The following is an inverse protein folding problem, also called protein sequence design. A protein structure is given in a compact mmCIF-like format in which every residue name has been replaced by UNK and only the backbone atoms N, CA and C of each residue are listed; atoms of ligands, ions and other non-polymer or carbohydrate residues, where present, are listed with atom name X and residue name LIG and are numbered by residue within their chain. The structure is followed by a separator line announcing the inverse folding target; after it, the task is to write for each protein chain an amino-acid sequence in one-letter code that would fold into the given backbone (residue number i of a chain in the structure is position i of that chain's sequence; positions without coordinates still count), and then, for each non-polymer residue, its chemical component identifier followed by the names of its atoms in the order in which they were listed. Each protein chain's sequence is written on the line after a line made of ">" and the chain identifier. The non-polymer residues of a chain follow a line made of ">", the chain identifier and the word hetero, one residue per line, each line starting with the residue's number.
data_IF_100835008576
#
_entry.id   IF_100835008576
#
_cell.length_a   1.000
_cell.length_b   1.000
_cell.length_c   1.000
_cell.angle_alpha   90.00
_cell.angle_beta   90.00
_cell.angle_gamma   90.00
#
_symmetry.space_group_name_H-M   'P 1'
#
loop_
_entity.id
_entity.type
_entity.pdbx_description
1 polymer ?
#
# COMPACT_ATOMS: atom_id res chain seq x y z
N UNK A 1 26.79 -48.48 -37.17
CA UNK A 1 25.79 -47.75 -36.83
C UNK A 1 25.81 -47.25 -35.19
N UNK A 2 25.94 -46.34 -34.47
CA UNK A 2 26.11 -45.43 -33.39
C UNK A 2 24.68 -44.55 -33.35
N UNK A 3 24.04 -45.05 -32.07
CA UNK A 3 22.75 -43.99 -31.71
C UNK A 3 23.35 -42.76 -30.48
N UNK A 4 23.81 -42.11 -31.49
CA UNK A 4 23.87 -40.86 -30.57
C UNK A 4 22.63 -40.85 -29.92
N UNK A 5 21.62 -40.76 -28.29
CA UNK A 5 21.13 -40.31 -27.72
C UNK A 5 21.45 -39.38 -27.08
N UNK A 6 21.58 -37.46 -27.81
CA UNK A 6 21.44 -36.85 -27.00
C UNK A 6 20.21 -35.89 -26.96
N UNK A 7 19.48 -35.85 -26.10
CA UNK A 7 18.41 -35.53 -25.28
C UNK A 7 18.48 -34.34 -25.29
N UNK A 8 18.10 -33.27 -25.45
CA UNK A 8 18.38 -31.89 -24.77
C UNK A 8 18.14 -31.66 -23.07
N UNK A 9 19.08 -31.73 -22.11
CA UNK A 9 18.16 -31.80 -20.92
C UNK A 9 17.59 -30.26 -21.23
N UNK A 10 16.42 -30.91 -20.84
CA UNK A 10 15.26 -29.64 -20.28
C UNK A 10 16.10 -28.95 -18.93
N UNK A 11 16.51 -27.62 -19.21
CA UNK A 11 17.13 -26.69 -18.53
C UNK A 11 15.78 -26.45 -17.43
N UNK A 12 14.88 -27.15 -16.49
CA UNK A 12 14.49 -26.06 -15.88
C UNK A 12 15.41 -25.43 -14.46
N UNK A 13 16.27 -24.57 -14.89
CA UNK A 13 16.42 -23.72 -14.33
C UNK A 13 14.84 -22.63 -13.94
N UNK A 14 14.41 -22.46 -13.30
CA UNK A 14 13.44 -21.41 -12.73
C UNK A 14 13.98 -20.21 -12.78
N UNK A 15 13.48 -19.88 -14.36
CA UNK A 15 14.41 -18.23 -14.32
C UNK A 15 13.95 -17.15 -13.64
N UNK A 16 14.72 -16.20 -12.78
CA UNK A 16 14.76 -15.13 -11.87
C UNK A 16 13.91 -15.08 -11.26
N UNK A 17 13.70 -15.92 -9.68
CA UNK A 17 12.37 -15.05 -8.91
C UNK A 17 11.94 -13.47 -8.98
N UNK A 18 12.94 -12.72 -9.69
CA UNK A 18 12.50 -11.28 -9.56
C UNK A 18 11.67 -10.35 -11.26
N UNK A 19 10.86 -10.06 -11.28
CA UNK A 19 10.52 -9.52 -12.47
C UNK A 19 10.55 -8.37 -12.16
N UNK A 20 11.39 -7.68 -13.71
CA UNK A 20 10.78 -6.19 -14.21
C UNK A 20 9.86 -5.44 -14.43
N UNK A 21 8.97 -4.91 -14.06
CA UNK A 21 7.62 -4.22 -13.99
C UNK A 21 7.91 -3.56 -15.57
N UNK A 22 6.96 -3.43 -16.22
CA UNK A 22 6.97 -2.85 -17.23
C UNK A 22 6.24 -1.67 -17.02
N UNK A 23 6.25 -0.44 -17.54
CA UNK A 23 5.79 0.86 -16.69
C UNK A 23 4.70 0.72 -18.04
N UNK A 24 4.79 0.54 -19.21
CA UNK A 24 3.96 0.46 -20.41
C UNK A 24 3.60 1.90 -20.83
N UNK A 25 4.10 2.73 -20.60
CA UNK A 25 4.37 4.19 -20.77
C UNK A 25 5.23 4.75 -21.26
N UNK A 26 5.93 5.03 -22.57
CA UNK A 26 7.01 5.82 -23.13
C UNK A 26 6.69 7.24 -23.25
N UNK A 27 7.60 7.82 -23.27
CA UNK A 27 7.76 9.28 -23.89
C UNK A 27 8.75 9.56 -24.60
N UNK A 28 8.61 9.87 -26.19
CA UNK A 28 9.68 10.32 -27.25
C UNK A 28 10.25 11.27 -27.30
N UNK A 29 10.39 11.99 -25.83
CA UNK A 29 10.46 13.21 -26.04
C UNK A 29 10.33 14.43 -26.25
N UNK A 30 9.09 14.25 -27.01
CA UNK A 30 8.67 15.48 -27.82
C UNK A 30 7.23 15.28 -27.87
N UNK A 31 6.75 16.71 -27.49
CA UNK A 31 5.24 16.36 -27.15
C UNK A 31 4.28 16.63 -28.90
N UNK A 32 5.37 16.25 -29.73
CA UNK A 32 4.21 16.32 -31.18
C UNK A 32 3.31 14.90 -30.99
N UNK A 33 4.21 13.91 -30.07
CA UNK A 33 2.75 13.00 -30.18
C UNK A 33 1.97 12.61 -29.02
N UNK A 34 1.71 13.83 -28.22
CA UNK A 34 0.58 13.64 -27.36
C UNK A 34 -0.44 14.80 -27.51
N UNK A 35 -1.49 14.11 -26.56
CA UNK A 35 -2.47 14.46 -27.23
C UNK A 35 -3.22 15.11 -25.57
N UNK A 36 -4.18 16.24 -25.42
CA UNK A 36 -4.90 16.46 -24.52
C UNK A 36 -6.16 15.65 -24.24
N UNK A 37 -6.12 14.94 -22.80
CA UNK A 37 -6.99 13.86 -22.84
C UNK A 37 -8.38 14.42 -21.45
N UNK A 38 -9.64 14.65 -21.35
CA UNK A 38 -10.14 15.17 -20.12
C UNK A 38 -10.38 13.74 -19.45
N UNK A 39 -9.60 14.06 -18.39
CA UNK A 39 -10.15 12.83 -17.17
C UNK A 39 -10.78 13.13 -15.70
N UNK A 40 -11.53 12.35 -15.57
CA UNK A 40 -12.41 12.97 -14.35
C UNK A 40 -11.49 12.17 -13.01
N UNK A 41 -11.19 12.06 -12.41
CA UNK A 41 -10.40 11.85 -10.67
C UNK A 41 -10.74 12.56 -9.64
N UNK A 42 -10.23 11.96 -8.35
CA UNK A 42 -10.48 12.26 -7.42
C UNK A 42 -9.32 13.58 -7.35
N UNK A 43 -9.09 14.46 -6.54
CA UNK A 43 -7.83 15.44 -6.29
C UNK A 43 -7.74 15.64 -5.01
N UNK A 44 -6.86 15.59 -4.44
CA UNK A 44 -6.85 15.54 -2.81
C UNK A 44 -6.65 17.10 -2.67
N UNK A 45 -7.02 17.74 -2.00
CA UNK A 45 -7.27 19.37 -1.68
C UNK A 45 -6.45 19.94 -0.44
N UNK A 46 -6.70 18.79 0.21
CA UNK A 46 -5.65 18.63 2.12
C UNK A 46 -5.65 17.76 2.34
N UNK A 47 -4.51 17.27 3.19
CA UNK A 47 -3.92 16.21 3.79
C UNK A 47 -2.95 16.24 4.94
N UNK A 48 -3.40 15.75 5.42
CA UNK A 48 -2.11 15.30 6.99
C UNK A 48 -2.16 14.13 7.26
N UNK A 49 -0.22 13.62 7.43
CA UNK A 49 0.03 12.78 7.67
C UNK A 49 0.33 12.75 9.34
N UNK A 50 0.36 11.06 9.82
CA UNK A 50 1.03 11.06 11.16
C UNK A 50 1.56 10.38 11.36
N UNK A 51 2.73 10.34 12.14
CA UNK A 51 3.31 9.31 12.74
C UNK A 51 3.31 9.22 14.26
N UNK A 52 2.78 7.55 14.44
CA UNK A 52 2.12 7.94 16.12
C UNK A 52 3.15 6.36 16.75
N UNK A 53 3.61 6.40 17.67
CA UNK A 53 4.05 4.78 18.51
C UNK A 53 3.41 4.54 19.81
N UNK A 54 3.00 3.43 19.37
CA UNK A 54 2.74 2.61 20.69
C UNK A 54 3.68 1.42 21.00
N UNK A 55 3.78 1.16 22.27
CA UNK A 55 4.75 0.66 23.32
C UNK A 55 4.11 -0.84 24.29
N UNK A 56 4.66 -1.59 23.84
CA UNK A 56 4.00 -3.35 24.53
C UNK A 56 5.28 -3.59 25.38
N UNK A 57 5.29 -3.80 26.72
CA UNK A 57 6.31 -4.83 27.01
C UNK A 57 5.57 -6.03 27.31
N UNK A 58 6.66 -7.01 27.08
CA UNK A 58 6.46 -8.54 27.11
C UNK A 58 7.53 -9.27 28.03
N UNK A 59 7.19 -10.18 28.90
CA UNK A 59 7.90 -10.59 29.76
C UNK A 59 7.49 -12.34 29.61
N UNK A 60 8.60 -12.92 29.49
CA UNK A 60 8.55 -14.51 29.42
C UNK A 60 7.74 -14.79 28.29
N UNK A 61 8.33 -14.02 27.23
CA UNK A 61 7.20 -14.89 25.67
C UNK A 61 8.19 -16.35 25.73
N UNK A 62 7.49 -17.49 25.10
CA UNK A 62 8.29 -18.44 24.86
C UNK A 62 8.33 -18.42 22.92
N UNK A 63 9.31 -18.68 22.62
CA UNK A 63 9.77 -19.37 21.31
C UNK A 63 10.08 -20.35 21.04
N UNK A 64 10.13 -21.03 19.43
CA UNK A 64 10.24 -22.22 18.36
C UNK A 64 11.70 -21.99 17.52
N UNK A 65 12.58 -22.75 17.49
CA UNK A 65 11.99 -24.39 18.13
C UNK A 65 12.95 -23.84 19.39
N UNK A 66 12.77 -25.24 19.99
CA UNK A 66 13.69 -25.59 21.26
C UNK A 66 14.47 -25.89 20.72
N UNK A 67 15.96 -25.29 21.72
CA UNK A 67 17.46 -25.02 20.69
C UNK A 67 17.96 -26.45 22.25
N UNK A 68 17.19 -27.47 22.42
CA UNK A 68 17.36 -28.57 23.12
C UNK A 68 18.45 -28.75 24.26
N UNK A 69 18.87 -30.09 25.35
CA UNK A 69 19.77 -29.57 26.29
C UNK A 69 20.65 -28.72 26.55
N UNK A 70 21.44 -28.38 27.64
CA UNK A 70 22.21 -27.53 27.99
C UNK A 70 23.17 -26.71 26.82
N UNK A 71 21.69 -26.42 26.09
CA UNK A 71 22.03 -24.88 24.85
C UNK A 71 22.40 -23.86 25.49
N UNK A 72 23.63 -22.67 24.87
CA UNK A 72 23.64 -21.67 25.42
C UNK A 72 23.77 -20.32 24.38
N UNK A 73 22.86 -19.48 24.12
CA UNK A 73 22.93 -18.43 23.53
C UNK A 73 24.61 -17.58 23.34
N UNK A 74 25.26 -17.61 22.04
CA UNK A 74 26.09 -16.82 22.36
C UNK A 74 25.93 -15.76 22.66
N UNK A 75 25.13 -15.21 21.07
CA UNK A 75 25.18 -13.71 20.26
C UNK A 75 23.56 -13.97 19.68
N UNK A 76 23.00 -12.27 19.81
CA UNK A 76 21.36 -12.13 18.39
C UNK A 76 22.49 -12.16 17.49
N UNK A 77 21.92 -12.22 16.47
CA UNK A 77 22.49 -11.96 14.81
C UNK A 77 21.36 -10.84 14.51
N UNK A 78 20.45 -10.83 14.54
CA UNK A 78 19.25 -10.16 14.10
C UNK A 78 17.72 -10.14 15.14
N UNK A 79 17.23 -9.12 15.21
CA UNK A 79 15.92 -9.15 15.77
C UNK A 79 14.69 -8.56 14.77
N UNK A 80 14.07 -9.70 14.24
CA UNK A 80 12.47 -8.92 13.14
C UNK A 80 11.43 -8.88 13.71
N UNK A 81 10.43 -8.10 13.66
CA UNK A 81 8.82 -7.90 13.77
C UNK A 81 8.22 -8.23 12.69
N UNK A 82 6.98 -8.78 12.56
CA UNK A 82 6.46 -8.82 10.97
C UNK A 82 4.92 -9.35 11.86
N UNK A 83 3.92 -8.40 10.67
CA UNK A 83 2.78 -8.32 11.08
C UNK A 83 1.92 -10.29 11.08
N UNK A 84 1.45 -10.37 12.37
CA UNK A 84 0.82 -11.52 12.09
C UNK A 84 -0.53 -10.83 10.78
N UNK A 85 -0.72 -12.16 10.19
CA UNK A 85 -2.22 -12.34 9.31
C UNK A 85 -2.12 -13.66 8.86
N UNK A 86 -3.26 -14.33 9.23
CA UNK A 86 -4.03 -15.33 8.47
C UNK A 86 -4.37 -15.53 7.02
N UNK A 87 -3.76 -15.79 6.17
CA UNK A 87 -4.55 -15.80 4.67
C UNK A 87 -5.54 -16.43 4.42
N UNK A 88 -6.14 -17.33 5.17
CA UNK A 88 -6.79 -18.41 5.10
C UNK A 88 -8.27 -17.29 6.45
N UNK A 89 -8.19 -16.56 6.82
CA UNK A 89 -8.89 -16.08 7.71
C UNK A 89 -8.99 -14.74 7.96
N UNK A 90 -10.06 -13.91 7.43
CA UNK A 90 -9.10 -12.59 7.14
C UNK A 90 -10.10 -12.15 9.02
N UNK A 91 -11.01 -12.86 9.50
CA UNK A 91 -11.65 -12.66 10.79
C UNK A 91 -10.95 -13.21 11.85
N UNK A 92 -9.63 -13.99 11.59
CA UNK A 92 -8.85 -14.57 12.54
C UNK A 92 -8.67 -13.80 13.50
N UNK A 93 -8.80 -13.37 15.38
CA UNK A 93 -8.46 -12.55 16.21
C UNK A 93 -7.41 -11.65 16.55
N UNK A 94 -6.03 -13.01 15.53
CA UNK A 94 -4.99 -12.94 16.16
C UNK A 94 -4.29 -11.81 14.68
N UNK A 95 -5.38 -11.65 13.70
CA UNK A 95 -4.56 -10.88 12.52
C UNK A 95 -4.45 -9.31 13.31
N UNK A 96 -3.24 -8.75 12.63
CA UNK A 96 -2.96 -7.48 13.02
C UNK A 96 -3.85 -6.17 12.79
N UNK A 97 -4.57 -5.73 13.07
CA UNK A 97 -5.74 -4.83 12.53
C UNK A 97 -5.75 -3.49 13.36
N UNK A 98 -5.84 -2.54 12.49
CA UNK A 98 -5.63 -0.78 12.86
C UNK A 98 -6.86 -0.60 12.30
N UNK A 99 -7.92 0.06 13.44
CA UNK A 99 -9.10 0.59 12.73
C UNK A 99 -8.99 2.07 13.70
N UNK A 100 -8.88 3.30 12.68
CA UNK A 100 -9.36 4.43 12.82
C UNK A 100 -10.57 4.89 13.12
N UNK A 101 -10.54 5.44 14.15
CA UNK A 101 -12.16 6.69 14.05
C UNK A 101 -11.84 7.71 14.24
N UNK A 102 -12.31 8.70 13.43
CA UNK A 102 -12.23 9.72 13.28
C UNK A 102 -13.64 10.48 13.80
N UNK A 103 -13.60 11.90 14.79
CA UNK A 103 -14.35 12.84 15.01
C UNK A 103 -14.09 14.17 14.49
N UNK A 104 -15.00 14.98 13.90
CA UNK A 104 -14.50 16.34 13.24
C UNK A 104 -15.27 17.13 13.94
N UNK A 105 -14.68 18.41 14.23
CA UNK A 105 -15.62 19.65 15.11
C UNK A 105 -15.10 20.65 13.64
N UNK A 106 -16.29 21.67 13.64
CA UNK A 106 -16.74 22.58 12.76
C UNK A 106 -16.71 22.41 11.23
N UNK A 107 -17.35 20.84 10.87
CA UNK A 107 -18.14 20.48 10.36
C UNK A 107 -19.01 18.83 10.55
N UNK A 108 -20.05 18.26 9.83
CA UNK A 108 -20.44 17.35 10.24
C UNK A 108 -19.97 16.17 8.74
N UNK A 109 -19.86 14.89 9.21
CA UNK A 109 -20.28 14.27 8.12
C UNK A 109 -21.97 13.90 8.06
N UNK A 110 -22.15 14.03 6.70
CA UNK A 110 -23.36 14.55 5.90
C UNK A 110 -24.25 12.67 6.15
N UNK A 111 -25.52 12.10 7.10
CA UNK A 111 -26.03 11.29 7.59
C UNK A 111 -26.95 11.43 6.29
N UNK A 112 -27.22 9.63 6.70
CA UNK A 112 -28.95 9.11 5.90
C UNK A 112 -29.90 9.55 6.75
N UNK A 113 -31.14 9.23 6.41
CA UNK A 113 -31.88 9.57 7.38
C UNK A 113 -31.95 8.99 8.64
N UNK A 114 -31.09 8.17 8.83
CA UNK A 114 -30.92 7.01 10.09
C UNK A 114 -30.17 7.34 10.54
N UNK A 115 -29.06 8.64 10.66
CA UNK A 115 -28.03 8.91 11.60
C UNK A 115 -26.58 8.76 11.20
N UNK A 116 -26.88 7.44 9.97
CA UNK A 116 -25.35 6.91 9.65
C UNK A 116 -24.67 7.92 8.95
N UNK A 117 -23.35 7.99 8.79
CA UNK A 117 -22.61 8.61 7.94
C UNK A 117 -22.87 8.03 6.42
N UNK A 118 -23.10 8.70 5.71
CA UNK A 118 -22.47 8.98 3.96
C UNK A 118 -21.54 8.54 3.48
N UNK A 119 -21.28 7.06 3.19
CA UNK A 119 -20.37 6.36 2.59
C UNK A 119 -20.01 6.45 1.04
N UNK A 120 -19.15 6.66 0.26
CA UNK A 120 -19.19 6.69 -0.87
C UNK A 120 -18.05 6.14 -1.60
N UNK A 121 -17.89 5.14 -2.20
CA UNK A 121 -16.95 4.23 -3.03
C UNK A 121 -16.09 5.10 -3.70
N UNK A 122 -14.34 5.02 -2.62
CA UNK A 122 -13.32 5.44 -2.86
C UNK A 122 -12.59 4.71 -4.40
N UNK A 123 -11.29 5.08 -4.26
CA UNK A 123 -10.47 4.25 -5.55
C UNK A 123 -9.59 3.37 -4.93
N UNK A 124 -9.96 2.52 -3.75
CA UNK A 124 -9.67 1.46 -3.59
C UNK A 124 -10.99 0.59 -4.51
N UNK A 125 -12.23 0.85 -4.11
CA UNK A 125 -13.26 0.24 -4.90
C UNK A 125 -14.29 0.03 -3.38
N UNK A 126 -14.18 0.52 -2.33
CA UNK A 126 -14.76 0.41 -1.28
C UNK A 126 -15.46 1.08 -1.13
N UNK A 127 -16.18 0.90 0.38
CA UNK A 127 -17.10 3.18 0.90
C UNK A 127 -15.84 3.03 1.70
N UNK A 128 -14.85 4.02 1.16
CA UNK A 128 -13.72 4.35 2.37
C UNK A 128 -13.66 5.47 2.47
N UNK A 129 -14.80 6.98 1.99
CA UNK A 129 -14.98 8.27 1.49
C UNK A 129 -16.50 8.40 2.68
N UNK A 130 -16.08 9.66 3.42
CA UNK A 130 -17.16 10.19 4.07
C UNK A 130 -17.67 11.73 3.70
N UNK A 131 -18.80 12.02 3.56
CA UNK A 131 -19.24 13.10 3.11
C UNK A 131 -19.06 14.07 3.76
N UNK A 132 -18.47 15.81 3.48
CA UNK A 132 -18.45 16.91 4.76
C UNK A 132 -19.55 17.73 4.00
N UNK A 133 -19.77 17.80 5.33
CA UNK A 133 -20.57 19.74 5.45
C UNK A 133 -20.40 19.95 5.94
N UNK A 134 -20.31 22.13 5.92
CA UNK A 134 -20.40 22.98 7.26
C UNK A 134 -20.46 24.33 6.06
N UNK A 135 -21.20 25.42 6.66
CA UNK A 135 -21.19 26.35 5.85
C UNK A 135 -19.88 27.20 5.57
N UNK A 136 -19.53 27.23 5.10
CA UNK A 136 -18.10 27.68 4.33
C UNK A 136 -18.15 29.42 3.91
N UNK A 137 -19.56 29.69 3.79
CA UNK A 137 -19.87 31.39 3.41
C UNK A 137 -18.69 32.53 3.82
N UNK A 138 -18.13 32.45 4.71
CA UNK A 138 -17.26 33.20 5.03
C UNK A 138 -16.12 33.03 4.90
N UNK A 139 -15.42 31.72 4.52
CA UNK A 139 -13.99 31.99 4.26
C UNK A 139 -13.80 31.95 2.28
N UNK A 140 -15.24 31.61 1.58
CA UNK A 140 -15.46 31.44 0.27
C UNK A 140 -15.32 33.18 0.11
N UNK A 141 -15.99 34.30 0.65
CA UNK A 141 -15.66 35.74 0.34
C UNK A 141 -14.01 36.08 0.34
N UNK A 142 -13.60 35.63 1.08
CA UNK A 142 -12.03 35.58 1.67
C UNK A 142 -11.34 34.75 0.50
N UNK A 143 -11.85 33.87 -0.16
CA UNK A 143 -11.27 33.49 -0.97
C UNK A 143 -9.95 32.01 -0.71
N UNK A 144 -10.70 31.50 1.11
CA UNK A 144 -10.00 30.36 1.83
C UNK A 144 -10.73 29.53 1.75
N UNK A 145 -10.02 28.41 1.98
CA UNK A 145 -10.56 27.44 2.14
C UNK A 145 -11.04 27.49 4.31
N UNK A 146 -12.34 26.40 4.50
CA UNK A 146 -13.02 26.52 6.19
C UNK A 146 -11.74 25.50 6.79
N UNK A 147 -11.09 25.93 8.17
CA UNK A 147 -10.76 25.19 8.45
C UNK A 147 -11.65 24.23 9.30
N UNK A 148 -11.39 23.11 9.28
CA UNK A 148 -11.73 21.87 10.64
C UNK A 148 -11.02 20.99 11.09
N UNK A 149 -11.15 20.70 12.70
CA UNK A 149 -10.26 20.16 13.29
C UNK A 149 -11.10 18.82 13.83
N UNK A 150 -10.35 18.08 13.78
CA UNK A 150 -10.42 16.38 14.24
C UNK A 150 -9.60 15.54 15.44
N UNK A 151 -10.26 14.71 15.77
CA UNK A 151 -9.65 13.93 17.10
C UNK A 151 -9.96 12.89 16.71
N UNK A 152 -8.75 11.94 16.69
CA UNK A 152 -8.90 10.42 15.48
C UNK A 152 -8.33 9.64 17.00
N UNK A 153 -9.07 8.28 16.93
CA UNK A 153 -8.83 7.05 17.91
C UNK A 153 -8.58 6.47 17.20
N UNK A 154 -6.75 5.35 17.05
CA UNK A 154 -6.68 4.19 16.33
C UNK A 154 -7.06 3.15 17.36
N UNK A 155 -7.78 2.50 17.54
CA UNK A 155 -7.76 0.92 17.90
C UNK A 155 -7.05 -0.42 17.05
N UNK A 156 -5.93 -0.43 17.85
CA UNK A 156 -4.86 -1.57 17.41
C UNK A 156 -4.99 -2.97 18.05
N UNK A 157 -5.63 -3.33 17.52
CA UNK A 157 -5.43 -5.44 18.09
C UNK A 157 -5.30 -6.74 17.25
N UNK A 158 -4.58 -7.41 18.11
CA UNK A 158 -4.15 -8.82 17.09
C UNK A 158 -2.82 -8.94 17.60
N UNK A 159 -1.72 -9.78 16.91
CA UNK A 159 -0.38 -9.96 17.01
C UNK A 159 0.02 -9.74 16.17
N UNK A 160 1.64 -9.88 16.74
CA UNK A 160 3.01 -9.99 15.86
C UNK A 160 3.65 -10.92 15.57
N UNK A 161 4.50 -11.21 14.67
CA UNK A 161 5.42 -12.51 14.50
C UNK A 161 6.88 -11.74 15.01
N UNK A 162 7.57 -12.58 16.27
CA UNK A 162 8.82 -12.08 16.55
C UNK A 162 10.09 -13.33 15.94
N UNK A 163 10.40 -12.51 15.11
CA UNK A 163 11.82 -13.69 14.99
C UNK A 163 13.41 -13.25 15.73
N UNK A 164 13.97 -13.82 16.13
CA UNK A 164 15.53 -13.45 16.61
C UNK A 164 16.39 -14.76 16.10
N UNK A 165 17.04 -14.34 15.63
CA UNK A 165 18.08 -14.90 14.92
C UNK A 165 19.29 -15.32 16.26
N UNK A 166 19.77 -16.04 16.52
CA UNK A 166 20.76 -16.72 17.15
C UNK A 166 22.11 -17.31 16.80
N UNK A 167 23.05 -17.18 17.77
CA UNK A 167 24.20 -17.90 17.48
C UNK A 167 24.28 -18.72 18.81
N UNK A 168 24.11 -19.75 19.17
CA UNK A 168 23.76 -20.89 20.41
C UNK A 168 25.08 -21.77 20.23
N UNK A 169 25.51 -22.39 21.14
CA UNK A 169 26.07 -23.57 21.28
C UNK A 169 25.26 -24.72 21.78
N UNK A 170 25.60 -25.87 21.04
CA UNK A 170 25.15 -26.88 21.27
C UNK A 170 25.46 -27.86 22.66
N UNK A 171 25.29 -29.22 23.57
CA UNK A 171 25.79 -29.99 24.26
C UNK A 171 27.02 -30.73 23.49
N UNK A 172 27.72 -29.86 22.45
CA UNK A 172 29.01 -30.61 22.03
C UNK A 172 29.63 -29.72 21.81
N UNK A 173 29.15 -27.88 22.04
CA UNK A 173 30.07 -27.05 22.16
C UNK A 173 30.13 -27.05 20.91
N UNK A 174 29.45 -27.15 19.80
CA UNK A 174 29.29 -26.63 18.88
C UNK A 174 28.43 -25.51 18.41
N UNK A 175 28.83 -24.32 17.91
CA UNK A 175 28.66 -23.41 17.75
C UNK A 175 27.26 -23.37 16.10
N UNK A 176 26.16 -23.16 16.32
CA UNK A 176 25.15 -23.51 15.56
C UNK A 176 23.98 -21.74 15.36
N UNK A 177 23.71 -22.24 14.03
CA UNK A 177 22.71 -20.63 13.91
C UNK A 177 21.12 -21.01 14.05
N UNK A 178 20.28 -20.16 14.63
CA UNK A 178 18.65 -20.88 14.44
C UNK A 178 18.06 -20.12 14.15
N UNK A 179 17.04 -19.48 13.66
CA UNK A 179 16.00 -18.61 13.96
C UNK A 179 14.90 -19.05 14.70
N UNK A 180 14.60 -18.06 15.74
CA UNK A 180 13.14 -18.32 16.62
C UNK A 180 12.36 -17.44 16.50
N UNK A 181 10.99 -18.64 16.30
CA UNK A 181 10.09 -17.57 16.16
C UNK A 181 8.80 -17.36 17.24
N UNK A 182 8.48 -16.50 17.19
CA UNK A 182 6.75 -16.30 18.36
C UNK A 182 6.21 -15.48 17.96
N UNK A 183 4.95 -16.33 18.15
CA UNK A 183 3.29 -15.34 17.65
C UNK A 183 2.96 -14.52 19.16
N UNK A 184 2.59 -13.29 18.93
CA UNK A 184 3.41 -12.12 20.02
C UNK A 184 1.71 -11.62 20.41
N UNK A 185 1.38 -11.40 21.29
CA UNK A 185 -0.12 -10.78 21.16
C UNK A 185 0.08 -9.58 21.82
N UNK A 186 -0.44 -8.34 20.91
CA UNK A 186 -0.09 -6.97 21.60
C UNK A 186 -1.05 -6.47 22.30
N UNK A 187 -2.24 -7.12 21.79
CA UNK A 187 -3.37 -6.43 22.26
C UNK A 187 -4.88 -7.59 21.96
N UNK A 188 -5.92 -7.20 23.14
CA UNK A 188 -7.22 -8.25 22.41
C UNK A 188 -8.47 -6.83 22.10
N UNK A 189 -9.53 -7.77 21.32
CA UNK A 189 -10.49 -7.06 20.94
C UNK A 189 -11.39 -6.55 22.42
N UNK A 190 -11.60 -7.17 23.71
CA UNK A 190 -11.72 -6.51 24.46
C UNK A 190 -10.89 -5.15 25.56
N UNK A 191 -10.03 -5.16 24.79
CA UNK A 191 -8.63 -4.42 25.57
C UNK A 191 -8.30 -4.18 24.11
N UNK A 192 -8.45 -3.31 23.72
CA UNK A 192 -7.30 -2.63 22.32
C UNK A 192 -6.23 -1.60 22.93
N UNK A 193 -4.98 -1.45 22.29
CA UNK A 193 -4.28 -0.64 22.61
C UNK A 193 -4.82 1.16 21.93
N UNK A 194 -4.78 2.32 22.66
CA UNK A 194 -5.68 2.91 22.25
C UNK A 194 -4.45 4.10 21.81
N UNK A 195 -4.29 4.74 20.44
CA UNK A 195 -3.51 5.88 20.05
C UNK A 195 -4.77 6.94 20.09
N UNK A 196 -4.52 8.26 20.62
CA UNK A 196 -5.24 9.39 20.31
C UNK A 196 -4.04 10.12 19.25
N UNK A 197 -4.98 11.34 18.53
CA UNK A 197 -4.45 12.34 17.56
C UNK A 197 -5.14 13.20 17.59
N UNK A 198 -4.89 14.66 17.49
CA UNK A 198 -5.71 15.47 16.80
C UNK A 198 -5.15 15.76 15.73
N UNK A 199 -5.90 16.87 15.10
CA UNK A 199 -5.51 17.33 13.26
C UNK A 199 -6.17 18.35 12.66
N UNK A 200 -5.77 19.14 12.10
CA UNK A 200 -6.66 20.07 11.47
C UNK A 200 -6.60 20.07 9.91
N UNK A 201 -7.12 20.35 9.09
CA UNK A 201 -7.56 20.12 8.11
C UNK A 201 -8.02 21.60 7.11
N UNK A 202 -8.11 21.92 6.29
CA UNK A 202 -8.34 22.95 5.48
C UNK A 202 -10.28 21.69 4.13
N UNK A 203 -11.31 22.60 4.28
CA UNK A 203 -11.90 22.23 3.70
C UNK A 203 -12.38 23.44 2.29
N UNK A 204 -12.39 22.65 1.10
CA UNK A 204 -13.10 23.69 0.31
C UNK A 204 -14.22 24.06 0.36
N UNK A 205 -14.61 25.14 -0.84
CA UNK A 205 -16.08 25.41 -0.48
C UNK A 205 -17.05 24.23 -1.04
N UNK A 206 -18.35 24.56 -0.33
CA UNK A 206 -19.89 23.83 -0.30
C UNK A 206 -20.31 24.27 -1.73
N UNK A 207 -20.98 25.63 -1.44
CA UNK A 207 -21.52 26.12 -2.82
C UNK A 207 -21.42 26.47 -3.57
N UNK A 208 -19.35 26.41 -3.83
CA UNK A 208 -19.24 26.59 -5.56
C UNK A 208 -19.03 25.70 -6.69
N UNK A 209 -19.18 24.47 -5.75
CA UNK A 209 -18.49 23.28 -6.24
C UNK A 209 -19.94 22.17 -6.46
N UNK A 210 -19.76 21.08 -7.50
CA UNK A 210 -21.08 20.31 -8.19
C UNK A 210 -20.59 18.83 -7.02
N UNK A 211 -20.30 19.16 -6.08
CA UNK A 211 -19.81 17.61 -5.27
C UNK A 211 -19.25 18.38 -4.38
N UNK A 212 -19.80 18.01 -2.75
CA UNK A 212 -19.43 18.09 -1.81
C UNK A 212 -17.83 17.27 -1.35
N UNK A 213 -17.27 17.89 -0.76
CA UNK A 213 -15.91 17.56 0.12
C UNK A 213 -15.93 16.20 0.69
N UNK A 214 -15.24 15.20 0.27
CA UNK A 214 -15.05 13.71 1.37
C UNK A 214 -14.03 13.97 2.08
N UNK A 215 -13.89 13.16 2.97
CA UNK A 215 -12.89 13.05 3.79
C UNK A 215 -12.50 11.23 3.72
N UNK A 216 -11.00 10.78 3.83
CA UNK A 216 -10.70 9.27 3.67
C UNK A 216 -9.44 9.64 4.90
N UNK A 217 -9.33 8.21 5.37
CA UNK A 217 -8.40 8.58 5.91
C UNK A 217 -8.12 6.56 6.08
N UNK A 218 -6.63 6.51 5.95
CA UNK A 218 -6.24 4.97 6.11
C UNK A 218 -4.82 5.05 6.56
N UNK A 219 -4.69 3.94 7.37
CA UNK A 219 -3.48 3.74 8.77
C UNK A 219 -2.67 2.25 8.08
N UNK A 220 -1.61 2.72 8.18
CA UNK A 220 -0.60 1.59 8.04
C UNK A 220 0.45 1.32 9.54
N UNK A 221 0.51 -0.10 9.55
CA UNK A 221 1.18 -0.14 10.88
C UNK A 221 2.75 -1.09 10.56
N UNK A 222 3.66 -1.00 11.60
CA UNK A 222 4.76 -1.64 11.04
C UNK A 222 5.03 -2.07 12.57
N UNK A 223 6.00 -2.58 12.85
CA UNK A 223 6.59 -3.42 14.41
C UNK A 223 8.11 -3.46 14.10
N UNK A 224 8.59 -2.64 15.44
CA UNK A 224 10.27 -3.20 16.12
C UNK A 224 10.11 -3.48 16.84
N UNK A 225 11.23 -4.45 17.05
CA UNK A 225 11.41 -5.22 18.62
C UNK A 225 13.09 -5.54 19.11
N UNK A 226 13.09 -5.18 20.52
CA UNK A 226 14.28 -5.21 21.30
C UNK A 226 13.86 -5.91 22.42
N UNK A 227 15.22 -6.68 22.91
CA UNK A 227 15.24 -7.18 24.41
C UNK A 227 14.86 -5.82 24.75
N UNK A 228 14.15 -6.20 26.12
CA UNK A 228 13.41 -5.68 27.33
C UNK A 228 14.44 -4.47 27.94
N UNK A 229 15.60 -4.98 28.34
CA UNK A 229 16.82 -4.30 28.96
C UNK A 229 18.37 -4.42 28.33
N UNK A 230 18.09 -4.81 26.86
CA UNK A 230 18.71 -4.60 26.09
C UNK A 230 20.21 -5.93 26.42
N UNK A 231 19.66 -6.53 27.23
CA UNK A 231 21.09 -7.66 27.71
C UNK A 231 20.40 -9.31 27.33
N UNK A 232 21.48 -10.02 26.72
CA UNK A 232 20.61 -11.34 26.43
C UNK A 232 20.65 -11.86 28.06
N UNK A 233 21.59 -11.78 28.75
CA UNK A 233 21.92 -12.61 30.05
C UNK A 233 20.44 -12.07 30.80
N UNK A 234 19.65 -11.22 30.56
CA UNK A 234 18.45 -11.07 31.89
C UNK A 234 17.38 -11.40 30.79
N UNK A 235 17.57 -11.32 29.73
CA UNK A 235 16.43 -10.85 28.89
C UNK A 235 15.97 -11.92 27.90
N UNK A 236 16.68 -13.22 28.15
CA UNK A 236 16.50 -14.73 27.25
C UNK A 236 17.17 -15.34 28.36
N UNK A 237 16.02 -16.14 28.68
CA UNK A 237 16.10 -17.73 29.36
C UNK A 237 16.01 -18.93 28.64
N UNK A 238 17.33 -20.22 28.92
CA UNK A 238 17.18 -21.10 27.88
C UNK A 238 16.96 -21.88 29.43
N UNK A 239 15.98 -23.06 29.12
CA UNK A 239 15.74 -23.54 30.28
C UNK A 239 16.81 -25.53 29.81
N UNK A 240 17.54 -25.43 30.67
CA UNK A 240 18.47 -26.53 30.83
C UNK A 240 18.00 -27.90 30.45
N UNK A 241 17.02 -28.02 30.87
CA UNK A 241 16.71 -29.59 31.08
C UNK A 241 16.01 -29.99 29.44
N UNK A 242 15.15 -28.56 29.16
CA UNK A 242 14.33 -29.12 27.63
C UNK A 242 14.22 -28.04 26.62
N UNK A 243 15.49 -27.26 26.81
CA UNK A 243 16.37 -25.89 25.68
C UNK A 243 15.10 -25.14 25.25
N UNK A 244 13.78 -24.87 26.10
CA UNK A 244 12.77 -24.18 25.87
C UNK A 244 13.64 -22.18 25.89
N UNK A 245 12.95 -21.76 24.65
CA UNK A 245 13.65 -20.14 24.76
C UNK A 245 12.10 -19.58 25.75
N UNK A 246 12.56 -18.23 26.26
CA UNK A 246 11.50 -17.42 26.77
C UNK A 246 12.38 -16.19 27.01
N UNK A 247 11.85 -15.17 26.41
CA UNK A 247 12.45 -13.93 26.47
C UNK A 247 11.55 -12.47 27.12
N UNK A 248 12.04 -11.94 27.82
CA UNK A 248 11.25 -10.17 27.96
C UNK A 248 11.28 -9.08 26.44
N UNK A 249 10.65 -9.09 26.17
CA UNK A 249 10.74 -7.92 25.11
C UNK A 249 9.95 -6.76 25.60
N UNK A 250 10.44 -5.36 24.28
CA UNK A 250 9.96 -4.51 23.69
C UNK A 250 9.36 -4.28 22.49
N UNK A 251 7.98 -4.04 22.45
CA UNK A 251 7.87 -4.10 21.11
C UNK A 251 7.02 -2.62 21.00
N UNK A 252 7.61 -2.15 20.01
CA UNK A 252 7.09 -0.49 19.28
C UNK A 252 6.17 -0.77 18.22
N UNK A 253 5.16 -0.49 17.99
CA UNK A 253 4.17 -0.14 17.10
C UNK A 253 4.59 1.33 16.20
N UNK A 254 4.59 0.96 14.99
CA UNK A 254 5.08 2.71 14.52
C UNK A 254 4.00 2.55 13.74
N UNK A 255 2.89 3.02 13.78
CA UNK A 255 1.76 3.54 12.79
C UNK A 255 1.64 4.82 12.55
N UNK A 256 1.48 4.80 11.03
CA UNK A 256 1.31 5.96 9.97
C UNK A 256 0.12 6.22 9.42
N UNK A 257 -0.47 7.36 9.77
CA UNK A 257 -2.20 7.57 8.98
C UNK A 257 -2.00 8.37 8.44
N UNK A 258 -2.99 8.73 6.92
CA UNK A 258 -2.87 9.76 6.42
C UNK A 258 -4.55 10.24 5.81
N UNK A 259 -4.41 11.38 6.39
CA UNK A 259 -6.09 11.62 6.19
C UNK A 259 -6.07 13.02 5.03
N UNK A 260 -7.08 12.54 4.27
CA UNK A 260 -7.23 13.35 3.22
C UNK A 260 -8.78 13.76 3.10
N UNK A 261 -8.76 15.24 2.96
CA UNK A 261 -9.87 15.79 1.94
C UNK A 261 -10.07 16.06 0.76
N UNK A 262 -10.83 14.96 -0.16
CA UNK A 262 -10.65 14.85 -1.50
C UNK A 262 -12.23 15.19 -2.42
N UNK A 263 -11.69 15.79 -3.40
CA UNK A 263 -12.82 16.84 -4.41
C UNK A 263 -12.92 15.93 -5.60
N UNK A 264 -14.06 15.70 -6.42
CA UNK A 264 -14.02 15.78 -7.58
C UNK A 264 -13.78 16.32 -8.76
N UNK A 265 -12.64 16.23 -9.51
CA UNK A 265 -12.01 17.11 -10.54
C UNK A 265 -12.20 16.69 -11.59
N UNK A 266 -11.94 17.43 -13.17
CA UNK A 266 -11.80 16.89 -14.48
C UNK A 266 -10.44 17.53 -14.34
N UNK A 267 -9.51 17.10 -15.04
CA UNK A 267 -8.03 17.05 -15.29
C UNK A 267 -7.99 16.55 -16.83
N UNK A 268 -6.87 18.52 -17.83
CA UNK A 268 -6.69 18.25 -19.28
C UNK A 268 -5.41 17.45 -18.61
N UNK A 269 -5.36 15.86 -18.99
CA UNK A 269 -3.76 15.49 -19.50
C UNK A 269 -2.90 15.40 -20.40
N UNK A 270 -1.87 15.75 -20.78
CA UNK A 270 -0.90 15.41 -21.64
C UNK A 270 -0.65 13.66 -21.67
N UNK A 271 -1.27 13.31 -22.47
CA UNK A 271 -1.49 11.82 -22.60
C UNK A 271 -0.51 11.30 -24.45
N UNK A 272 -0.17 9.95 -23.96
CA UNK A 272 0.77 9.35 -25.13
C UNK A 272 0.03 8.64 -26.13
N UNK A 273 -1.43 8.33 -25.45
CA UNK A 273 -2.57 7.32 -25.26
C UNK A 273 -2.47 6.41 -24.33
N UNK A 274 -3.05 5.50 -24.84
CA UNK A 274 -3.14 3.97 -23.45
C UNK A 274 -1.57 3.41 -23.80
N UNK A 275 -1.30 2.54 -22.43
CA UNK A 275 -0.07 1.63 -22.29
C UNK A 275 -0.13 0.84 -23.51
N UNK A 276 0.79 0.46 -24.58
CA UNK A 276 0.56 -0.60 -25.54
C UNK A 276 2.01 -1.54 -25.22
N UNK A 277 1.60 -2.31 -24.17
CA UNK A 277 2.07 -3.76 -23.83
C UNK A 277 2.65 -4.53 -25.60
N UNK A 278 3.70 -4.90 -25.76
CA UNK A 278 4.11 -6.00 -26.75
C UNK A 278 3.32 -7.23 -26.09
N UNK A 279 2.78 -8.18 -26.28
CA UNK A 279 1.94 -9.33 -26.43
C UNK A 279 3.10 -10.30 -26.34
N UNK A 280 3.17 -10.96 -25.15
CA UNK A 280 4.56 -12.64 -25.69
C UNK A 280 3.34 -13.58 -26.45
N UNK A 281 3.81 -13.65 -27.67
CA UNK A 281 3.06 -14.22 -28.65
C UNK A 281 3.33 -15.74 -28.80
N UNK A 282 2.17 -16.71 -28.54
CA UNK A 282 2.00 -18.13 -28.75
C UNK A 282 2.01 -18.53 -30.27
N UNK A 283 3.04 -19.09 -31.31
CA UNK A 283 2.59 -19.53 -32.52
C UNK A 283 1.09 -19.65 -33.29
N UNK A 284 0.30 -19.84 -32.25
CA UNK A 284 -1.27 -20.56 -32.36
C UNK A 284 -1.91 -19.33 -33.33
N UNK A 285 -2.45 -18.33 -32.35
CA UNK A 285 -3.06 -17.11 -33.45
C UNK A 285 -2.73 -16.29 -33.74
N UNK A 286 -3.44 -15.92 -35.27
CA UNK A 286 -2.30 -15.16 -35.88
C UNK A 286 -2.74 -13.39 -35.93
N UNK A 287 -3.75 -13.29 -35.64
CA UNK A 287 -4.60 -11.73 -35.07
C UNK A 287 -5.45 -12.26 -34.03
N UNK A 288 -5.02 -11.19 -32.65
CA UNK A 288 -5.41 -10.98 -31.45
C UNK A 288 -6.24 -9.59 -31.25
N UNK A 289 -7.70 -9.54 -30.43
CA UNK A 289 -8.24 -8.90 -30.78
C UNK A 289 -7.53 -7.39 -29.79
N UNK A 290 -7.87 -6.31 -29.85
CA UNK A 290 -7.43 -4.98 -29.05
C UNK A 290 -7.98 -4.78 -27.84
N UNK A 291 -6.89 -4.26 -27.25
CA UNK A 291 -7.71 -4.29 -25.51
C UNK A 291 -8.31 -3.11 -25.14
N UNK A 292 -7.91 -2.08 -25.91
CA UNK A 292 -7.87 -1.14 -25.68
C UNK A 292 -9.18 -0.35 -27.17
N UNK A 293 -10.47 1.04 -26.64
CA UNK A 293 -10.47 1.60 -28.16
C UNK A 293 -9.40 2.47 -28.95
N UNK A 294 -9.98 2.57 -30.07
CA UNK A 294 -9.23 3.09 -31.02
C UNK A 294 -9.75 4.93 -30.33
N UNK A 295 -8.32 5.39 -29.94
CA UNK A 295 -8.60 6.74 -30.09
C UNK A 295 -9.65 7.58 -31.10
N UNK A 296 -10.80 8.30 -30.80
CA UNK A 296 -11.35 8.91 -31.56
C UNK A 296 -11.09 10.29 -32.57
N UNK A 297 -9.97 10.59 -32.01
CA UNK A 297 -9.39 12.38 -32.38
C UNK A 297 -8.99 11.99 -33.53
N UNK A 298 -8.74 10.98 -34.67
CA UNK A 298 -8.28 11.25 -36.34
C UNK A 298 -9.50 10.78 -36.99
N UNK A 299 -10.16 11.65 -37.98
CA UNK A 299 -10.15 11.56 -38.81
C UNK A 299 -9.89 10.68 -40.12
N UNK A 300 -10.05 9.64 -40.24
CA UNK A 300 -9.06 8.97 -41.05
C UNK A 300 -8.70 9.64 -42.37
N UNK A 301 -7.41 9.92 -42.07
CA UNK A 301 -6.92 10.30 -43.78
C UNK A 301 -7.90 9.56 -44.93
N UNK A 302 -8.68 10.14 -46.04
CA UNK A 302 -9.53 9.87 -46.88
C UNK A 302 -7.71 9.72 -47.73
N UNK A 303 -7.96 8.46 -48.27
CA UNK A 303 -6.40 8.37 -49.44
C UNK A 303 -7.20 8.70 -50.46
N UNK A 304 -7.94 9.32 -51.10
CA UNK A 304 -8.52 9.96 -52.48
C UNK A 304 -8.15 11.45 -52.78
N UNK A 305 -7.30 11.17 -53.36
CA UNK A 305 -6.91 12.32 -54.29
C UNK A 305 -5.44 11.90 -55.08
N UNK A 306 -5.02 11.07 -55.28
CA UNK A 306 -4.26 11.35 -56.80
C UNK A 306 -4.99 11.21 -57.90
N UNK A 307 -4.52 12.27 -59.11
CA UNK A 307 -5.25 12.81 -60.04
C UNK A 307 -5.41 14.26 -60.25
N UNK A 308 -5.03 15.51 -59.52
CA UNK A 308 -5.22 16.75 -60.23
C UNK A 308 -3.63 17.39 -60.53
N UNK A 309 -3.15 17.07 -60.76
CA UNK A 309 -1.00 17.72 -60.96
C UNK A 309 -0.79 17.59 -62.38
N UNK A 310 -1.64 17.06 -63.85
CA UNK A 310 -1.07 17.23 -64.73
C UNK A 310 -2.21 18.40 -65.55
N UNK A 311 -1.55 19.93 -65.14
CA UNK A 311 -2.33 20.64 -66.21
C UNK A 311 -2.72 21.87 -65.22
N UNK A 312 -1.14 22.37 -65.19
CA UNK A 312 -0.69 23.90 -65.29
C UNK A 312 1.26 24.05 -65.37
N UNK A 313 1.40 23.32 -66.09
CA UNK A 313 3.16 23.52 -66.98
C UNK A 313 2.66 24.26 -68.56
N UNK A 314 2.10 24.82 -68.78
CA UNK A 314 2.16 25.31 -70.21
C UNK A 314 1.22 26.82 -70.50
N UNK A 315 1.61 28.10 -69.54
CA UNK A 315 1.22 29.28 -69.73
C UNK A 315 1.92 30.21 -69.24
N UNK A 316 3.58 30.25 -69.48
CA UNK A 316 4.27 31.38 -68.92
C UNK A 316 5.01 31.27 -70.28
N UNK A 317 4.83 31.61 -71.94
CA UNK A 317 5.43 32.27 -72.81
C UNK A 317 5.10 32.91 -73.42
N UNK A 318 4.59 34.12 -73.11
CA UNK A 318 4.44 35.46 -74.19
C UNK A 318 4.96 36.90 -73.12
#
# INVERSE_FOLDING_TARGET
>A
MTCNHNSPQLNLSLSDKCCTASTGCEFDGTLRKVKAEPIYVQKVYDAALFNLQGLKTIAGQEFEPNLGRNARILRILDIRCKKFFNPLDINDERNLIVKPTTTISGADFVEDGCGNALEVTGPDGTQSEKILYTNTKDCDNEWKGTPIFGTQTIEITGNVVVEIDVLFTDKCDKECTVTLSANVPISRNQAPLLLTNFFELCMPSVFDTAFLPRFTEFCNINCETRLGTNSITRDIIVDPSNGNVSANLIIALCITCEKKIVVPVQLCVLSTGFPNLSAETDPICSTFPQLFPNQIDRKPHCRCTQETEVAEVNEEQN
#
